data_IF_824447903203
#
_entry.id   IF_824447903203
#
_cell.length_a   1.000
_cell.length_b   1.000
_cell.length_c   1.000
_cell.angle_alpha   90.00
_cell.angle_beta   90.00
_cell.angle_gamma   90.00
#
_symmetry.space_group_name_H-M   'P 1'
#
loop_
_entity.id
_entity.type
_entity.pdbx_description
1 polymer ?
#
# COMPACT_ATOMS: atom_id res chain seq x y z
N UNK A 1 -4.25 16.08 -6.24
CA UNK A 1 -3.31 15.72 -5.17
C UNK A 1 -3.99 14.59 -4.35
N UNK A 2 -3.35 13.52 -4.27
CA UNK A 2 -4.07 12.40 -3.47
C UNK A 2 -3.37 13.24 -1.84
N UNK A 3 -4.98 12.87 -1.02
CA UNK A 3 -4.47 13.23 0.72
C UNK A 3 -4.76 11.92 1.14
N UNK A 4 -4.32 11.97 2.69
CA UNK A 4 -4.53 10.49 3.55
C UNK A 4 -5.68 11.46 3.93
N UNK A 5 -6.68 10.10 4.32
CA UNK A 5 -7.54 10.41 5.46
C UNK A 5 -7.34 9.32 6.75
N UNK A 6 -7.35 9.84 8.20
CA UNK A 6 -7.44 8.34 8.99
C UNK A 6 -8.98 7.81 8.98
N UNK A 7 -8.61 6.26 8.93
CA UNK A 7 -10.22 5.40 9.43
C UNK A 7 -10.70 6.05 10.61
N UNK A 8 -11.95 6.13 10.47
CA UNK A 8 -12.80 6.77 11.78
C UNK A 8 -14.19 5.96 11.67
N UNK A 9 -14.82 6.21 13.05
CA UNK A 9 -16.37 5.47 12.92
C UNK A 9 -17.19 6.47 11.63
N UNK A 10 -17.03 7.20 11.64
CA UNK A 10 -17.77 8.01 10.16
C UNK A 10 -17.49 7.69 8.72
N UNK A 11 -16.25 7.35 8.84
CA UNK A 11 -15.54 6.82 7.26
C UNK A 11 -15.12 5.26 6.67
N UNK A 12 -15.25 4.47 7.88
CA UNK A 12 -15.23 3.23 8.21
C UNK A 12 -15.13 2.20 6.98
N UNK A 13 -16.94 2.75 6.74
CA UNK A 13 -17.87 2.02 5.86
C UNK A 13 -18.01 2.35 4.60
N UNK A 14 -16.84 3.42 4.06
CA UNK A 14 -17.14 3.65 2.41
C UNK A 14 -16.93 2.03 1.82
N UNK A 15 -17.55 2.04 0.77
CA UNK A 15 -17.35 1.26 -0.17
C UNK A 15 -15.89 1.29 -1.29
N UNK A 16 -15.04 0.35 -0.74
CA UNK A 16 -14.19 0.17 -1.71
C UNK A 16 -13.32 -0.84 -1.95
N UNK A 17 -13.18 -1.41 -3.17
CA UNK A 17 -13.10 -2.58 -4.12
C UNK A 17 -11.91 -2.81 -5.09
N UNK A 18 -11.33 -3.91 -5.65
CA UNK A 18 -10.73 -3.86 -6.34
C UNK A 18 -11.38 -5.00 -7.39
N UNK A 19 -10.79 -5.34 -8.61
CA UNK A 19 -11.02 -6.48 -10.01
C UNK A 19 -11.30 -7.30 -8.86
N UNK A 20 -12.14 -8.17 -9.42
CA UNK A 20 -12.50 -9.75 -9.32
C UNK A 20 -10.91 -10.59 -9.41
N UNK A 21 -9.90 -10.24 -10.31
CA UNK A 21 -9.29 -10.93 -10.66
C UNK A 21 -7.71 -10.39 -9.80
N UNK A 22 -8.09 -9.08 -8.72
CA UNK A 22 -7.29 -8.66 -7.82
C UNK A 22 -7.21 -9.45 -6.06
N UNK A 23 -8.64 -9.96 -6.00
CA UNK A 23 -9.12 -10.20 -4.60
C UNK A 23 -7.76 -11.12 -4.00
N UNK A 24 -7.13 -12.11 -4.85
CA UNK A 24 -6.38 -12.98 -4.31
C UNK A 24 -5.30 -12.40 -4.02
N UNK A 25 -4.76 -11.22 -4.65
CA UNK A 25 -3.69 -10.08 -4.39
C UNK A 25 -3.52 -9.14 -3.22
N UNK A 26 -5.01 -8.88 -3.40
CA UNK A 26 -5.16 -7.63 -2.26
C UNK A 26 -6.46 -7.68 -1.20
N UNK A 27 -5.70 -7.92 0.18
CA UNK A 27 -7.22 -8.15 1.37
C UNK A 27 -7.67 -7.05 0.91
N UNK A 28 -9.10 -7.01 1.44
CA UNK A 28 -10.26 -6.29 1.66
C UNK A 28 -10.34 -4.95 2.46
N UNK A 29 -10.79 -3.98 2.84
CA UNK A 29 -10.45 -3.29 3.79
C UNK A 29 -11.00 -3.69 5.42
N UNK A 30 -12.08 -4.69 5.87
CA UNK A 30 -11.91 -5.15 6.78
C UNK A 30 -10.43 -5.53 7.67
N UNK A 31 -9.69 -6.96 6.53
CA UNK A 31 -9.11 -6.98 6.24
C UNK A 31 -7.74 -6.36 6.71
N UNK A 32 -7.65 -5.50 5.94
CA UNK A 32 -6.55 -4.24 6.00
C UNK A 32 -6.75 -3.77 7.57
N UNK A 33 -7.62 -3.35 8.24
CA UNK A 33 -8.23 -2.35 8.84
C UNK A 33 -7.50 -3.77 10.41
N UNK A 34 -7.89 -5.20 10.39
CA UNK A 34 -7.53 -5.92 11.38
C UNK A 34 -6.04 -6.56 12.07
N UNK A 35 -5.91 -6.04 10.48
CA UNK A 35 -4.25 -6.36 10.47
C UNK A 35 -3.06 -4.85 10.81
N UNK A 36 -3.76 -3.56 10.95
CA UNK A 36 -3.42 -2.57 11.63
C UNK A 36 -3.60 -2.49 12.69
N UNK A 37 -4.31 -3.50 13.81
CA UNK A 37 -4.44 -3.80 14.99
C UNK A 37 -3.59 -5.21 15.37
N UNK A 38 -3.95 -5.84 14.76
CA UNK A 38 -2.92 -7.57 14.77
C UNK A 38 -1.73 -7.01 15.04
N UNK A 39 -1.03 -5.72 14.03
CA UNK A 39 0.65 -5.31 14.27
C UNK A 39 0.83 -4.13 14.80
N UNK A 40 0.01 -3.56 15.44
CA UNK A 40 -0.01 -2.49 16.70
C UNK A 40 1.31 -2.09 17.20
N UNK A 41 2.05 -2.91 17.37
CA UNK A 41 3.25 -2.84 18.10
C UNK A 41 4.54 -2.57 17.07
N UNK A 42 4.35 -2.57 15.75
CA UNK A 42 5.06 -2.35 14.60
C UNK A 42 4.86 -0.69 13.64
N UNK A 43 4.01 0.03 14.90
CA UNK A 43 3.29 1.26 14.34
C UNK A 43 2.81 1.33 12.62
N UNK A 44 1.46 0.61 12.86
CA UNK A 44 1.10 0.63 10.93
C UNK A 44 0.23 2.15 10.47
N UNK A 45 0.00 2.09 10.10
CA UNK A 45 -0.38 3.53 9.10
C UNK A 45 -1.30 3.50 8.20
N UNK A 46 -2.65 3.23 8.51
CA UNK A 46 -4.13 2.82 7.68
C UNK A 46 -4.77 4.04 7.51
N UNK A 47 -4.53 3.87 6.38
CA UNK A 47 -5.44 5.44 5.57
C UNK A 47 -6.37 4.99 4.20
N UNK A 48 -7.08 5.79 4.44
CA UNK A 48 -7.78 5.82 2.74
C UNK A 48 -7.42 7.45 2.02
N UNK A 49 -7.22 6.87 0.66
CA UNK A 49 -6.46 7.67 0.13
C UNK A 49 -7.75 8.94 -0.74
N UNK A 50 -7.39 9.71 -1.02
CA UNK A 50 -8.35 10.84 -0.88
C UNK A 50 -7.90 11.42 -2.43
N UNK A 51 -9.03 11.60 -3.20
CA UNK A 51 -9.45 12.71 -4.06
C UNK A 51 -10.09 14.04 -3.76
N UNK A 52 -9.86 14.86 -2.93
CA UNK A 52 -10.76 15.65 -2.32
C UNK A 52 -11.65 15.16 -1.38
N UNK A 53 -12.98 14.85 -1.68
CA UNK A 53 -13.56 14.13 -0.54
C UNK A 53 -14.13 13.12 -0.98
N UNK A 54 -13.42 12.27 -2.48
CA UNK A 54 -13.71 11.16 -2.75
C UNK A 54 -12.29 10.07 -2.37
N UNK A 55 -13.25 9.09 -1.61
CA UNK A 55 -11.71 7.80 -0.95
C UNK A 55 -11.79 7.29 -2.56
N UNK A 56 -11.05 6.74 -2.43
CA UNK A 56 -10.11 6.01 -4.05
C UNK A 56 -9.42 5.32 -3.94
N UNK A 57 -9.28 4.64 -2.89
CA UNK A 57 -8.14 3.36 -2.29
C UNK A 57 -7.47 3.40 -0.76
N UNK A 58 -6.88 2.71 -0.59
CA UNK A 58 -6.15 3.03 0.83
C UNK A 58 -5.03 2.06 0.69
N UNK A 59 -4.34 2.06 2.07
CA UNK A 59 -3.12 1.55 2.34
C UNK A 59 -2.55 1.56 3.52
N UNK A 60 -1.77 0.64 3.85
CA UNK A 60 -1.21 -0.07 4.81
C UNK A 60 0.00 0.20 4.98
N UNK A 61 1.01 0.47 5.59
CA UNK A 61 2.15 0.39 5.85
C UNK A 61 2.64 0.21 7.59
N UNK A 62 3.65 -0.28 7.74
CA UNK A 62 4.26 -0.30 9.24
C UNK A 62 5.78 -0.22 9.49
N UNK A 63 6.26 0.09 10.13
CA UNK A 63 8.41 -0.32 10.18
C UNK A 63 8.24 -2.00 10.23
N UNK A 64 9.81 -2.43 9.75
CA UNK A 64 9.84 -3.71 9.53
C UNK A 64 11.52 -2.85 10.16
N UNK A 65 11.51 -3.77 11.45
CA UNK A 65 12.72 -3.59 11.85
C UNK A 65 13.64 -4.30 11.31
N UNK A 66 13.22 -5.55 11.07
CA UNK A 66 14.65 -6.78 10.90
C UNK A 66 14.93 -6.06 9.25
N UNK A 67 14.18 -5.26 8.48
CA UNK A 67 14.89 -4.80 7.41
C UNK A 67 15.19 -3.38 7.47
N UNK A 68 15.09 -3.00 8.41
CA UNK A 68 15.77 -1.67 8.82
C UNK A 68 14.72 -0.83 7.44
N UNK A 69 13.57 -0.83 7.16
CA UNK A 69 12.57 -0.12 6.59
C UNK A 69 11.36 -0.07 7.03
N UNK A 70 10.39 0.81 5.90
CA UNK A 70 9.12 0.86 6.08
C UNK A 70 8.64 -0.29 5.04
N UNK A 71 7.76 -1.11 5.30
CA UNK A 71 6.90 -2.08 4.98
C UNK A 71 5.42 -1.49 4.38
N UNK A 72 5.82 -1.28 2.68
CA UNK A 72 4.25 -1.22 2.26
C UNK A 72 3.19 -2.43 2.47
N UNK A 73 2.89 -2.47 3.54
CA UNK A 73 1.82 -4.27 3.49
C UNK A 73 0.82 -4.35 2.23
N UNK A 74 -0.45 -3.28 2.27
CA UNK A 74 -1.62 -3.31 1.60
C UNK A 74 -1.44 -1.76 1.00
N UNK A 75 -1.60 -1.86 -0.77
CA UNK A 75 -2.28 -0.97 -1.06
C UNK A 75 -2.80 -1.21 -2.32
N UNK A 76 -4.07 -0.04 -2.56
CA UNK A 76 -4.73 -0.38 -4.01
C UNK A 76 -5.39 0.84 -4.07
N UNK A 77 -6.19 0.80 -4.97
CA UNK A 77 -7.08 1.84 -6.37
C UNK A 77 -8.05 1.13 -6.26
N UNK A 78 -8.97 1.29 -5.72
CA UNK A 78 -10.40 1.14 -5.85
C UNK A 78 -10.75 0.83 -7.37
N UNK A 79 -11.56 -0.42 -7.61
CA UNK A 79 -11.35 -0.57 -9.30
C UNK A 79 -12.34 0.55 -10.49
N UNK A 80 -12.73 1.00 -9.92
CA UNK A 80 -13.88 2.59 -10.76
C UNK A 80 -12.69 3.41 -10.96
N UNK A 81 -11.47 3.82 -10.48
CA UNK A 81 -10.72 5.08 -10.82
C UNK A 81 -9.20 4.41 -10.75
N UNK A 82 -9.07 3.22 -11.13
CA UNK A 82 -7.58 2.54 -11.71
C UNK A 82 -7.39 3.11 -13.44
N UNK A 83 -6.12 2.86 -13.70
CA UNK A 83 -5.95 3.57 -14.96
C UNK A 83 -5.90 4.88 -15.16
N UNK A 84 -6.05 5.90 -14.09
CA UNK A 84 -6.20 7.16 -14.28
C UNK A 84 -5.08 8.06 -13.77
N UNK A 85 -3.67 6.94 -13.66
CA UNK A 85 -2.79 7.95 -12.91
C UNK A 85 -2.85 7.75 -11.21
N UNK A 86 -3.86 7.65 -10.63
CA UNK A 86 -3.75 7.92 -9.65
C UNK A 86 -2.92 6.56 -8.36
N UNK A 87 -2.40 5.84 -8.79
CA UNK A 87 -1.59 4.24 -8.50
C UNK A 87 -0.25 4.94 -7.89
N UNK A 88 -0.28 5.52 -9.21
CA UNK A 88 1.52 6.41 -9.33
C UNK A 88 1.49 7.72 -8.40
N UNK A 89 0.42 8.46 -8.60
CA UNK A 89 0.60 9.65 -7.80
C UNK A 89 0.15 9.56 -6.01
N UNK A 90 -0.52 8.35 -5.47
CA UNK A 90 -0.60 7.35 -4.02
C UNK A 90 0.46 6.96 -4.07
N UNK A 91 1.10 6.72 -4.49
CA UNK A 91 2.36 5.47 -4.23
C UNK A 91 3.71 6.75 -4.24
N UNK A 92 3.48 7.38 -4.47
CA UNK A 92 4.75 8.71 -4.90
C UNK A 92 4.33 10.15 -3.11
N UNK A 93 3.09 9.99 -3.14
CA UNK A 93 2.51 10.38 -1.78
C UNK A 93 3.06 9.60 -0.50
N UNK A 94 2.93 8.40 -0.65
CA UNK A 94 3.07 7.47 0.61
C UNK A 94 4.69 7.87 0.44
N UNK A 95 5.16 7.79 -0.17
CA UNK A 95 6.85 7.51 0.09
C UNK A 95 7.28 9.00 0.52
N UNK A 96 6.34 9.96 -0.36
CA UNK A 96 6.81 11.81 0.69
C UNK A 96 6.67 11.38 2.10
N UNK A 97 5.45 10.59 2.09
CA UNK A 97 5.26 11.23 3.86
C UNK A 97 6.62 10.25 4.72
N UNK A 98 6.65 9.10 4.30
CA UNK A 98 7.66 8.34 4.73
C UNK A 98 9.31 9.02 4.92
N UNK A 99 9.42 10.10 3.53
CA UNK A 99 10.81 10.62 3.99
C UNK A 99 10.44 11.79 4.55
N UNK A 100 9.24 12.36 4.47
CA UNK A 100 8.92 13.45 5.76
C UNK A 100 9.45 12.40 7.18
N UNK A 101 9.24 12.25 7.39
CA UNK A 101 9.05 11.17 8.78
C UNK A 101 10.56 10.78 8.66
N UNK A 102 11.53 10.20 8.19
CA UNK A 102 12.65 10.17 8.12
C UNK A 102 13.36 8.73 8.88
N UNK A 103 12.55 8.35 9.38
CA UNK A 103 12.73 7.37 10.20
C UNK A 103 13.16 6.06 9.32
N UNK A 104 13.33 5.38 8.39
CA UNK A 104 14.20 4.19 7.45
C UNK A 104 14.48 4.99 6.58
N UNK A 105 15.36 4.43 5.55
CA UNK A 105 16.04 5.22 3.82
C UNK A 105 15.49 4.34 2.84
N UNK A 106 14.43 3.38 3.69
CA UNK A 106 14.02 2.40 1.91
C UNK A 106 12.56 1.73 2.32
N UNK A 107 11.65 1.87 1.75
CA UNK A 107 10.73 0.97 1.50
C UNK A 107 10.42 -0.30 0.78
N UNK A 108 10.33 -1.12 1.36
CA UNK A 108 9.68 -2.99 0.67
C UNK A 108 8.73 -2.86 0.56
N UNK A 109 8.50 -3.63 -0.09
CA UNK A 109 6.75 -4.31 0.06
C UNK A 109 7.51 -5.97 -1.08
N UNK A 110 6.23 -6.60 -0.75
CA UNK A 110 5.70 -8.11 -1.38
C UNK A 110 4.87 -7.97 -2.32
N UNK A 111 4.92 -8.60 -3.73
CA UNK A 111 3.87 -9.06 -4.39
C UNK A 111 3.48 -10.21 -4.85
N UNK A 112 2.09 -10.30 -4.70
CA UNK A 112 1.63 -12.30 -5.21
C UNK A 112 2.09 -12.51 -6.74
N UNK A 113 2.42 -13.32 -6.65
CA UNK A 113 2.94 -13.54 -8.34
C UNK A 113 1.79 -14.12 -9.11
N UNK A 114 1.65 -13.51 -10.39
CA UNK A 114 0.53 -14.38 -11.02
C UNK A 114 -0.07 -13.20 -11.76
N UNK A 115 -0.71 -13.50 -12.58
CA UNK A 115 -1.54 -12.60 -13.96
C UNK A 115 -1.94 -10.96 -13.41
N UNK A 116 -2.42 -11.03 -11.97
CA UNK A 116 -2.81 -9.42 -11.88
C UNK A 116 -1.88 -9.06 -10.85
N UNK A 117 -0.01 -9.32 -10.61
CA UNK A 117 0.89 -8.93 -10.49
C UNK A 117 1.40 -7.80 -10.75
N UNK A 118 1.47 -6.79 -9.37
CA UNK A 118 2.08 -5.46 -9.96
C UNK A 118 3.00 -5.54 -10.37
N UNK A 119 4.52 -6.40 -10.56
CA UNK A 119 5.66 -5.94 -10.03
C UNK A 119 5.99 -4.67 -11.49
N UNK A 120 5.16 -4.93 -12.51
CA UNK A 120 5.70 -3.70 -14.02
C UNK A 120 5.27 -2.35 -13.47
N UNK A 121 3.93 -2.40 -12.54
CA UNK A 121 3.69 -1.27 -11.74
C UNK A 121 4.60 -0.43 -10.97
N UNK A 122 5.05 -1.09 -10.13
CA UNK A 122 6.31 -1.13 -8.85
C UNK A 122 7.36 -0.37 -10.16
N UNK A 123 8.02 -1.30 -10.57
CA UNK A 123 9.02 -1.35 -11.59
C UNK A 123 9.07 0.15 -11.90
N UNK A 124 7.84 0.29 -12.98
CA UNK A 124 8.12 1.61 -13.20
C UNK A 124 7.91 3.14 -12.02
N UNK A 125 7.53 2.73 -10.92
CA UNK A 125 7.95 3.71 -10.11
C UNK A 125 8.65 3.46 -9.29
N UNK A 126 10.42 2.52 -9.66
CA UNK A 126 11.76 2.80 -9.23
C UNK A 126 12.10 1.73 -8.03
N UNK A 127 10.72 0.96 -8.12
CA UNK A 127 11.09 -0.36 -6.79
C UNK A 127 12.24 -1.37 -8.16
N UNK A 128 12.66 -2.15 -7.80
CA UNK A 128 13.92 -3.40 -7.67
C UNK A 128 13.38 -4.62 -6.64
N UNK A 129 13.28 -5.76 -7.90
CA UNK A 129 13.36 -6.66 -6.43
C UNK A 129 14.73 -6.86 -5.71
N UNK A 130 14.38 -7.36 -4.48
CA UNK A 130 15.46 -7.47 -3.56
C UNK A 130 15.65 -8.90 -3.32
N UNK A 131 15.38 -10.21 -4.02
CA UNK A 131 15.27 -11.40 -3.60
C UNK A 131 15.09 -11.69 -2.38
N UNK A 132 14.29 -11.09 -1.93
CA UNK A 132 13.63 -11.50 -0.22
C UNK A 132 12.04 -12.23 -0.86
N UNK A 133 11.79 -13.35 -1.46
CA UNK A 133 10.66 -13.69 -1.89
C UNK A 133 10.46 -14.82 -0.89
N UNK A 134 9.20 -14.89 -0.57
CA UNK A 134 8.70 -15.90 0.36
C UNK A 134 7.62 -16.46 -0.30
N UNK A 135 7.26 -17.85 -0.54
CA UNK A 135 6.40 -18.72 -1.01
C UNK A 135 6.08 -17.99 -2.46
N UNK A 136 4.85 -17.45 -2.43
CA UNK A 136 4.57 -16.94 -4.01
C UNK A 136 4.77 -15.74 -4.30
N UNK A 137 5.30 -14.88 -3.08
CA UNK A 137 5.17 -13.34 -2.86
C UNK A 137 6.75 -13.37 -3.20
N UNK A 138 6.86 -11.99 -3.79
CA UNK A 138 8.51 -11.69 -4.83
C UNK A 138 8.19 -10.44 -3.46
N UNK A 139 9.59 -10.50 -3.24
CA UNK A 139 10.21 -8.97 -2.37
C UNK A 139 10.44 -8.00 -3.54
N UNK A 140 10.39 -6.56 -3.06
CA UNK A 140 10.78 -5.65 -4.00
C UNK A 140 11.10 -3.78 -2.95
N UNK A 141 11.97 -3.72 -3.45
CA UNK A 141 12.57 -2.25 -2.72
C UNK A 141 12.30 -1.11 -3.51
N UNK A 142 12.98 -0.20 -3.00
CA UNK A 142 13.28 1.28 -3.05
C UNK A 142 14.05 2.34 -2.53
N UNK A 143 14.55 2.73 -2.45
CA UNK A 143 15.31 3.97 -1.47
C UNK A 143 14.64 5.38 -1.41
N UNK A 144 14.86 5.15 -0.38
CA UNK A 144 13.69 6.44 -0.31
C UNK A 144 14.44 8.24 -0.56
#
# INVERSE_FOLDING_TARGET
MIQFAEVTPKNWRCSLSVREDQKTSVADKTKILAWAYIYRADRPQAFFLMDGETPIGMALWMDDAKTDSYYLFQFFIDQRYQGQGYGTEALEAIQDRMRQEGKYQKVTLCCVEGPACPIGFYEKCGFRRNGKDFEDEIGMERAL
#
